data_IF_729161944283
#
_entry.id   IF_729161944283
#
_cell.length_a   1.000
_cell.length_b   1.000
_cell.length_c   1.000
_cell.angle_alpha   90.00
_cell.angle_beta   90.00
_cell.angle_gamma   90.00
#
_symmetry.space_group_name_H-M   'P 1'
#
loop_
_entity.id
_entity.type
_entity.pdbx_description
1 polymer ?
#
# COMPACT_ATOMS: atom_id res chain seq x y z
N UNK A 1 28.32 -16.25 0.52
CA UNK A 1 27.10 -15.43 0.40
C UNK A 1 27.06 -16.22 -1.14
N UNK A 2 26.65 -17.46 -1.27
CA UNK A 2 26.35 -18.26 -2.18
C UNK A 2 24.81 -18.16 -2.84
N UNK A 3 24.61 -17.83 -4.10
CA UNK A 3 23.80 -17.22 -4.77
C UNK A 3 23.17 -18.76 -5.24
N UNK A 4 21.61 -19.05 -4.80
CA UNK A 4 21.03 -20.16 -5.21
C UNK A 4 20.47 -19.65 -6.58
N UNK A 5 21.57 -20.88 -7.31
CA UNK A 5 20.68 -20.73 -8.90
C UNK A 5 19.54 -21.53 -8.85
N UNK A 6 18.67 -20.80 -9.00
CA UNK A 6 16.82 -21.24 -9.69
C UNK A 6 17.48 -21.20 -10.95
N UNK A 7 16.67 -22.04 -11.12
CA UNK A 7 16.75 -22.71 -12.98
C UNK A 7 16.64 -21.40 -13.79
N UNK A 8 17.71 -20.57 -14.49
CA UNK A 8 18.01 -19.47 -14.77
C UNK A 8 17.56 -20.24 -16.32
N UNK A 9 16.83 -18.83 -16.91
CA UNK A 9 16.11 -19.04 -18.29
C UNK A 9 17.97 -18.84 -19.29
N UNK A 10 17.96 -19.40 -20.37
CA UNK A 10 18.81 -19.44 -20.80
C UNK A 10 19.30 -17.87 -21.60
N UNK A 11 18.14 -17.22 -21.58
CA UNK A 11 17.90 -15.35 -22.01
C UNK A 11 18.84 -14.86 -20.80
N UNK A 12 18.22 -15.02 -19.80
CA UNK A 12 18.72 -14.30 -18.37
C UNK A 12 20.16 -14.41 -18.20
N UNK A 13 20.33 -15.70 -18.14
CA UNK A 13 21.82 -16.13 -18.33
C UNK A 13 22.58 -15.51 -19.34
N UNK A 14 22.05 -15.99 -20.81
CA UNK A 14 23.10 -14.76 -21.66
C UNK A 14 23.16 -13.20 -21.35
N UNK A 15 22.28 -12.31 -20.82
CA UNK A 15 22.54 -10.75 -20.98
C UNK A 15 22.87 -10.77 -19.60
N UNK A 16 22.90 -11.83 -18.67
CA UNK A 16 23.65 -11.47 -17.36
C UNK A 16 25.61 -11.46 -17.79
N UNK A 17 25.48 -12.51 -18.12
CA UNK A 17 27.25 -13.16 -18.72
C UNK A 17 27.90 -11.99 -20.10
N UNK A 18 26.69 -11.43 -20.71
CA UNK A 18 27.27 -10.88 -22.23
C UNK A 18 27.11 -9.19 -21.47
N UNK A 19 26.54 -8.82 -20.68
CA UNK A 19 26.24 -7.28 -20.57
C UNK A 19 28.25 -6.80 -20.07
N UNK A 20 29.35 -7.55 -19.57
CA UNK A 20 30.65 -7.01 -19.63
C UNK A 20 31.21 -6.81 -20.65
N UNK A 21 30.35 -6.98 -21.62
CA UNK A 21 30.95 -6.60 -23.06
C UNK A 21 30.75 -6.05 -23.47
N UNK A 22 29.42 -5.01 -22.90
CA UNK A 22 29.34 -4.02 -23.81
C UNK A 22 30.16 -2.53 -23.13
N UNK A 23 30.87 -2.78 -21.85
CA UNK A 23 32.06 -1.71 -21.56
C UNK A 23 33.46 -2.21 -22.68
N UNK A 24 33.58 -3.38 -23.03
CA UNK A 24 34.65 -3.80 -24.36
C UNK A 24 34.18 -4.59 -25.37
N UNK A 25 34.15 -4.34 -26.53
CA UNK A 25 33.20 -4.99 -27.45
C UNK A 25 34.37 -5.38 -28.46
N UNK A 26 35.77 -5.69 -27.47
CA UNK A 26 36.74 -6.22 -28.20
C UNK A 26 36.18 -7.78 -28.87
N UNK A 27 36.14 -8.51 -30.29
CA UNK A 27 36.11 -9.73 -30.40
C UNK A 27 36.96 -11.12 -29.46
N UNK A 28 36.07 -12.33 -28.98
CA UNK A 28 36.75 -12.76 -28.15
C UNK A 28 36.17 -14.18 -28.56
N UNK A 29 36.87 -15.03 -27.82
CA UNK A 29 36.37 -16.50 -28.26
C UNK A 29 34.93 -16.64 -27.03
N UNK A 30 33.96 -17.65 -27.84
CA UNK A 30 32.54 -17.92 -27.17
C UNK A 30 32.68 -18.58 -26.09
N UNK A 31 33.75 -19.46 -26.03
CA UNK A 31 34.02 -20.07 -24.46
C UNK A 31 35.47 -20.12 -24.09
N UNK A 32 35.25 -18.42 -22.64
CA UNK A 32 36.36 -18.76 -22.64
C UNK A 32 37.54 -19.53 -21.57
N UNK A 33 38.69 -19.80 -21.26
CA UNK A 33 39.30 -20.24 -20.09
C UNK A 33 39.85 -19.23 -19.23
N UNK A 34 40.44 -19.40 -18.38
CA UNK A 34 41.05 -18.26 -16.66
C UNK A 34 41.69 -17.64 -17.27
N UNK A 35 42.41 -18.29 -19.09
CA UNK A 35 43.67 -17.38 -19.34
C UNK A 35 43.34 -17.13 -20.52
N UNK A 36 42.41 -17.43 -21.63
CA UNK A 36 41.81 -16.99 -22.72
C UNK A 36 40.18 -16.51 -21.93
N UNK A 37 40.11 -15.02 -22.29
CA UNK A 37 39.01 -14.37 -21.92
C UNK A 37 37.76 -14.37 -23.30
N UNK A 38 36.62 -15.25 -22.55
CA UNK A 38 35.65 -15.45 -23.44
C UNK A 38 34.42 -14.74 -22.98
N UNK A 39 33.18 -14.92 -24.02
CA UNK A 39 31.77 -14.06 -23.39
C UNK A 39 31.31 -15.16 -22.25
N UNK A 40 31.50 -16.47 -22.56
CA UNK A 40 31.12 -17.38 -21.79
C UNK A 40 32.39 -17.99 -21.02
N UNK A 41 32.11 -18.31 -19.43
CA UNK A 41 33.04 -18.76 -18.64
C UNK A 41 32.59 -19.95 -17.98
N UNK A 42 32.82 -21.12 -18.67
CA UNK A 42 32.97 -22.59 -18.10
C UNK A 42 32.05 -23.10 -19.38
N UNK A 43 31.45 -24.36 -18.46
CA UNK A 43 31.17 -25.81 -19.59
C UNK A 43 29.57 -26.26 -18.79
N UNK A 44 29.50 -25.41 -18.10
CA UNK A 44 27.63 -26.17 -17.11
C UNK A 44 26.56 -25.99 -18.27
N UNK A 45 25.58 -26.56 -18.47
CA UNK A 45 24.84 -26.56 -19.23
C UNK A 45 24.19 -25.37 -19.72
N UNK A 46 23.18 -24.51 -18.15
CA UNK A 46 23.04 -23.36 -18.67
C UNK A 46 23.73 -22.31 -19.42
N UNK A 47 25.49 -22.28 -19.43
CA UNK A 47 26.06 -21.68 -20.02
C UNK A 47 25.85 -21.96 -21.31
N UNK A 48 26.30 -23.42 -22.06
CA UNK A 48 25.68 -23.96 -23.05
C UNK A 48 24.95 -23.35 -23.78
N UNK A 49 23.38 -23.73 -22.69
CA UNK A 49 22.20 -23.13 -23.42
C UNK A 49 22.25 -21.70 -24.13
N UNK A 50 22.93 -20.99 -22.82
CA UNK A 50 22.63 -19.55 -23.05
C UNK A 50 23.74 -18.80 -24.39
N UNK A 51 24.71 -19.63 -24.67
CA UNK A 51 25.66 -19.03 -25.68
C UNK A 51 24.82 -19.25 -27.14
N UNK A 52 24.51 -20.78 -27.30
CA UNK A 52 23.20 -21.27 -28.50
C UNK A 52 21.92 -20.41 -28.91
N UNK A 53 21.60 -20.02 -27.24
CA UNK A 53 20.58 -18.99 -27.62
C UNK A 53 20.97 -17.49 -28.17
N UNK A 54 21.81 -17.02 -27.54
CA UNK A 54 22.88 -15.96 -27.75
C UNK A 54 23.14 -16.19 -29.35
N UNK A 55 23.50 -16.86 -30.14
CA UNK A 55 24.12 -17.13 -31.43
C UNK A 55 22.83 -17.26 -32.39
N UNK A 56 21.44 -17.97 -31.46
CA UNK A 56 20.37 -18.18 -32.35
C UNK A 56 19.12 -16.99 -32.41
N UNK A 57 19.52 -15.94 -31.61
CA UNK A 57 18.94 -14.78 -31.24
C UNK A 57 20.09 -14.18 -32.20
N UNK A 58 20.96 -14.35 -32.86
CA UNK A 58 22.03 -13.21 -33.80
C UNK A 58 22.68 -12.25 -33.01
N UNK A 59 22.60 -12.46 -31.73
CA UNK A 59 23.14 -11.52 -30.73
C UNK A 59 25.24 -11.58 -30.45
N UNK A 60 25.42 -12.54 -31.55
CA UNK A 60 26.64 -12.65 -31.94
C UNK A 60 27.17 -13.01 -32.74
N UNK A 61 28.06 -12.71 -33.53
CA UNK A 61 28.63 -13.02 -35.08
C UNK A 61 30.28 -13.26 -35.10
N UNK A 62 30.40 -14.75 -35.97
CA UNK A 62 31.39 -14.87 -36.37
C UNK A 62 32.46 -13.80 -36.97
N UNK A 63 33.56 -13.14 -36.68
CA UNK A 63 33.89 -12.22 -36.99
C UNK A 63 35.44 -12.96 -37.92
N UNK A 64 35.26 -14.09 -38.24
CA UNK A 64 36.02 -14.82 -39.10
C UNK A 64 38.00 -14.79 -38.73
N UNK A 65 37.68 -14.34 -37.81
CA UNK A 65 39.35 -14.15 -36.49
C UNK A 65 39.64 -15.71 -36.46
N UNK A 66 40.52 -16.36 -36.13
CA UNK A 66 40.81 -17.63 -35.25
C UNK A 66 42.18 -17.71 -34.20
N UNK A 67 41.64 -17.56 -33.06
CA UNK A 67 42.79 -17.83 -32.08
C UNK A 67 43.74 -19.29 -31.92
N UNK A 68 44.89 -19.27 -32.13
CA UNK A 68 45.34 -20.89 -32.05
C UNK A 68 46.22 -21.33 -33.14
N UNK A 69 46.99 -21.86 -33.46
CA UNK A 69 47.14 -22.44 -34.37
C UNK A 69 46.95 -24.02 -34.54
N UNK A 70 46.56 -24.54 -36.22
CA UNK A 70 46.26 -25.85 -36.56
C UNK A 70 44.83 -25.87 -36.13
N UNK A 71 44.33 -27.39 -35.79
CA UNK A 71 43.02 -28.10 -35.78
C UNK A 71 42.50 -27.10 -34.70
N UNK A 72 42.94 -26.86 -33.88
CA UNK A 72 42.52 -26.17 -32.24
C UNK A 72 42.71 -25.12 -32.57
N UNK A 73 42.55 -23.87 -33.29
CA UNK A 73 42.24 -22.53 -33.44
C UNK A 73 40.83 -22.52 -33.48
N UNK A 74 40.57 -21.40 -32.23
CA UNK A 74 38.95 -21.05 -31.99
C UNK A 74 38.44 -19.80 -32.48
N UNK A 75 37.38 -19.94 -33.21
CA UNK A 75 36.47 -18.74 -33.87
C UNK A 75 36.58 -17.42 -32.89
N UNK A 76 37.00 -16.16 -33.28
CA UNK A 76 36.18 -15.19 -32.76
C UNK A 76 34.83 -14.53 -32.72
N UNK A 77 34.31 -14.18 -32.15
CA UNK A 77 32.94 -14.08 -31.93
C UNK A 77 33.31 -12.51 -31.20
N UNK A 78 31.88 -11.46 -31.98
CA UNK A 78 31.45 -10.39 -31.90
C UNK A 78 30.16 -9.80 -31.46
N UNK A 79 29.62 -8.81 -30.42
CA UNK A 79 28.71 -8.39 -30.42
C UNK A 79 27.97 -7.58 -31.60
N UNK A 80 26.63 -8.30 -31.87
CA UNK A 80 26.17 -7.50 -33.02
C UNK A 80 25.54 -6.22 -32.50
N UNK A 81 25.20 -5.57 -33.34
CA UNK A 81 23.79 -4.22 -33.31
C UNK A 81 22.83 -5.05 -32.32
N UNK A 82 22.15 -6.02 -33.10
CA UNK A 82 21.12 -6.47 -32.50
C UNK A 82 21.73 -7.07 -30.86
N UNK A 83 22.53 -7.60 -30.63
CA UNK A 83 22.72 -7.98 -29.27
C UNK A 83 22.74 -7.11 -28.33
N UNK A 84 23.44 -5.73 -28.42
CA UNK A 84 24.16 -4.58 -27.98
C UNK A 84 22.33 -3.92 -27.55
N UNK A 85 21.59 -3.77 -28.75
CA UNK A 85 20.57 -3.49 -28.17
C UNK A 85 19.24 -4.38 -27.18
N UNK A 86 19.58 -5.64 -27.69
CA UNK A 86 18.88 -6.56 -26.53
C UNK A 86 19.61 -6.58 -25.00
N UNK A 87 20.96 -6.31 -25.40
CA UNK A 87 21.37 -5.72 -23.85
C UNK A 87 20.88 -4.79 -23.19
N UNK A 88 20.75 -3.96 -23.99
CA UNK A 88 20.84 -2.59 -23.17
C UNK A 88 19.41 -1.99 -22.87
N UNK A 89 18.30 -2.98 -23.49
CA UNK A 89 16.67 -3.14 -23.02
C UNK A 89 16.80 -4.36 -21.66
N UNK A 90 17.49 -4.94 -21.17
CA UNK A 90 17.52 -5.50 -19.90
C UNK A 90 18.49 -4.52 -18.80
N UNK A 91 19.08 -4.02 -19.47
CA UNK A 91 19.92 -3.23 -18.60
C UNK A 91 18.82 -2.36 -17.41
N UNK A 92 19.77 -2.91 -16.22
CA UNK A 92 18.96 -2.09 -14.81
C UNK A 92 18.83 -1.00 -15.13
N UNK A 93 19.98 0.01 -15.33
CA UNK A 93 19.41 1.72 -15.51
C UNK A 93 18.18 1.60 -16.43
N UNK A 94 18.04 1.29 -17.38
CA UNK A 94 17.40 1.61 -18.18
C UNK A 94 15.92 0.90 -18.00
N UNK A 95 15.84 -0.42 -17.50
CA UNK A 95 14.47 -0.94 -16.50
C UNK A 95 14.36 0.26 -15.30
N UNK A 96 15.08 0.87 -14.56
CA UNK A 96 14.74 2.09 -13.64
C UNK A 96 14.43 3.11 -13.87
N UNK A 97 14.84 3.88 -15.23
CA UNK A 97 14.28 4.63 -16.07
C UNK A 97 13.10 4.50 -16.46
N UNK A 98 12.80 3.60 -16.98
CA UNK A 98 11.42 3.04 -17.84
C UNK A 98 9.93 3.07 -16.64
N UNK A 99 10.57 2.14 -15.46
CA UNK A 99 9.53 2.28 -14.44
C UNK A 99 9.17 3.35 -13.45
N UNK A 100 10.54 4.51 -13.49
CA UNK A 100 9.91 6.05 -13.40
C UNK A 100 9.47 6.39 -14.10
N UNK A 101 9.68 6.34 -15.80
CA UNK A 101 8.81 6.98 -16.75
C UNK A 101 7.16 6.27 -16.71
N UNK A 102 6.74 5.22 -16.63
CA UNK A 102 5.58 4.59 -15.93
C UNK A 102 4.75 5.43 -14.58
N UNK A 103 5.82 5.14 -13.81
CA UNK A 103 5.46 6.16 -12.65
C UNK A 103 4.98 7.22 -13.02
N UNK A 104 5.59 8.09 -13.49
CA UNK A 104 5.74 9.65 -14.19
C UNK A 104 4.15 9.82 -14.92
N UNK A 105 3.97 8.68 -15.84
CA UNK A 105 2.77 8.33 -16.72
C UNK A 105 1.71 8.31 -15.44
N UNK A 106 1.20 7.50 -15.13
CA UNK A 106 0.66 6.81 -14.07
C UNK A 106 -0.16 8.36 -12.94
N UNK A 107 0.68 9.16 -12.25
CA UNK A 107 0.75 9.81 -12.01
C UNK A 107 0.36 11.43 -12.67
N UNK A 108 0.93 11.90 -14.11
CA UNK A 108 -0.22 12.53 -14.85
C UNK A 108 -1.40 12.30 -14.74
N UNK A 109 -1.51 11.18 -15.59
CA UNK A 109 -3.06 10.34 -15.36
C UNK A 109 -3.90 10.69 -14.52
N UNK A 110 -3.49 10.20 -12.97
CA UNK A 110 -4.26 10.83 -11.40
C UNK A 110 -4.71 12.27 -11.61
N UNK A 111 -3.68 12.80 -12.03
CA UNK A 111 -3.63 14.39 -12.07
C UNK A 111 -5.27 14.64 -13.00
N UNK A 112 -5.07 13.98 -14.26
CA UNK A 112 -6.28 14.86 -15.17
C UNK A 112 -7.17 14.18 -14.23
N UNK A 113 -7.46 13.15 -14.35
CA UNK A 113 -9.11 12.40 -13.44
C UNK A 113 -9.10 13.43 -12.41
N UNK A 114 -8.47 13.82 -11.44
CA UNK A 114 -8.80 14.87 -10.04
C UNK A 114 -8.98 16.07 -10.81
N UNK A 115 -8.31 16.45 -11.59
CA UNK A 115 -8.39 17.74 -12.12
C UNK A 115 -10.44 18.07 -13.05
N UNK A 116 -10.60 16.97 -13.84
CA UNK A 116 -11.54 16.29 -14.58
C UNK A 116 -12.90 16.48 -13.46
N UNK A 117 -12.76 15.77 -12.15
CA UNK A 117 -13.26 15.80 -11.00
C UNK A 117 -13.73 17.10 -10.68
N UNK A 118 -12.79 18.25 -10.26
CA UNK A 118 -12.62 19.33 -9.59
C UNK A 118 -13.45 20.29 -10.47
N UNK A 119 -13.65 19.80 -12.03
CA UNK A 119 -14.49 21.00 -13.15
C UNK A 119 -16.14 20.33 -12.56
N UNK A 120 -15.96 19.26 -12.29
CA UNK A 120 -17.82 18.78 -12.53
C UNK A 120 -17.92 19.00 -11.37
N UNK A 121 -17.54 19.52 -9.91
CA UNK A 121 -18.04 19.89 -8.94
C UNK A 121 -17.87 21.72 -8.64
N UNK A 122 -17.33 22.22 -9.49
CA UNK A 122 -17.14 23.53 -10.05
C UNK A 122 -17.87 24.02 -11.18
N UNK A 123 -18.90 23.14 -12.07
CA UNK A 123 -19.35 23.60 -12.87
C UNK A 123 -20.69 24.39 -11.79
N UNK A 124 -21.02 25.32 -12.71
CA UNK A 124 -22.00 26.28 -12.22
C UNK A 124 -23.56 25.32 -12.12
N UNK A 125 -23.68 25.30 -13.71
CA UNK A 125 -25.08 24.84 -14.21
C UNK A 125 -25.27 23.31 -12.85
N UNK A 126 -24.31 22.57 -12.82
CA UNK A 126 -24.54 21.47 -11.37
C UNK A 126 -24.63 21.85 -10.32
N UNK A 127 -23.88 23.01 -9.76
CA UNK A 127 -24.08 23.94 -8.47
C UNK A 127 -25.63 24.26 -8.19
N UNK A 128 -25.92 25.28 -9.50
CA UNK A 128 -27.27 25.90 -9.85
C UNK A 128 -28.02 24.16 -9.44
N UNK A 129 -28.43 23.29 -10.28
CA UNK A 129 -29.12 22.11 -10.10
C UNK A 129 -29.16 21.87 -8.57
N UNK A 130 -28.35 21.42 -8.16
CA UNK A 130 -28.20 21.10 -6.70
C UNK A 130 -28.72 21.82 -5.98
N UNK A 131 -28.45 23.26 -5.98
CA UNK A 131 -29.14 24.71 -4.79
C UNK A 131 -30.72 24.15 -5.15
N UNK A 132 -30.82 23.79 -6.75
CA UNK A 132 -32.53 24.48 -7.08
C UNK A 132 -32.93 22.52 -6.68
N UNK A 133 -32.74 21.52 -6.50
CA UNK A 133 -33.09 20.16 -5.53
C UNK A 133 -32.96 20.56 -4.02
N UNK A 134 -32.28 21.05 -3.22
CA UNK A 134 -32.28 21.88 -1.90
C UNK A 134 -33.27 22.54 -1.29
N UNK A 135 -33.76 23.50 -2.48
CA UNK A 135 -34.82 24.23 -2.38
C UNK A 135 -36.35 23.80 -2.09
N UNK A 136 -36.16 22.99 -3.22
CA UNK A 136 -37.37 21.97 -3.54
C UNK A 136 -37.87 21.47 -2.37
N UNK A 137 -36.68 20.54 -2.39
CA UNK A 137 -36.51 19.96 -0.71
C UNK A 137 -36.86 20.05 0.33
N UNK A 138 -36.67 21.53 0.97
CA UNK A 138 -36.56 22.13 1.78
C UNK A 138 -38.21 23.02 1.71
N UNK A 139 -38.72 23.18 0.73
CA UNK A 139 -40.65 23.48 0.52
C UNK A 139 -41.25 22.66 0.74
N UNK A 140 -40.53 21.56 0.13
CA UNK A 140 -41.79 19.94 0.55
C UNK A 140 -41.49 19.07 1.93
N UNK A 141 -40.38 19.94 2.71
CA UNK A 141 -39.58 19.43 4.16
C UNK A 141 -40.65 20.43 4.90
N UNK A 142 -40.65 21.66 4.62
CA UNK A 142 -41.59 22.66 5.03
C UNK A 142 -42.94 22.62 5.58
N UNK A 143 -43.79 21.85 5.38
CA UNK A 143 -45.15 21.98 6.02
C UNK A 143 -45.17 21.68 7.53
N UNK A 144 -46.10 22.69 8.08
CA UNK A 144 -46.40 22.63 9.68
C UNK A 144 -45.87 21.58 10.00
N UNK A 145 -46.32 20.48 9.73
CA UNK A 145 -46.56 19.24 10.48
C UNK A 145 -44.82 18.65 10.53
N UNK A 146 -43.47 19.49 10.19
CA UNK A 146 -42.61 18.72 10.62
C UNK A 146 -42.07 19.27 12.04
N UNK A 147 -42.51 20.70 11.83
CA UNK A 147 -42.26 21.45 13.29
C UNK A 147 -42.97 20.44 14.31
N UNK A 148 -44.37 20.68 14.27
CA UNK A 148 -45.48 19.25 15.03
C UNK A 148 -44.36 18.00 15.66
N UNK A 149 -43.79 17.08 14.57
CA UNK A 149 -43.83 15.80 14.43
C UNK A 149 -41.78 15.93 15.15
N UNK A 150 -41.08 17.44 14.93
CA UNK A 150 -39.42 17.22 15.61
C UNK A 150 -40.00 17.62 17.20
N UNK A 151 -41.21 18.59 17.50
CA UNK A 151 -41.67 19.23 19.15
C UNK A 151 -41.50 18.02 19.64
N UNK A 152 -42.72 16.89 18.96
CA UNK A 152 -42.83 15.42 19.10
C UNK A 152 -41.88 14.64 19.68
N UNK A 153 -40.86 14.44 18.79
CA UNK A 153 -39.50 14.05 18.90
C UNK A 153 -38.59 14.35 19.34
N UNK A 154 -38.34 15.72 20.27
CA UNK A 154 -37.76 16.00 20.92
C UNK A 154 -38.50 16.11 22.31
N UNK A 155 -39.52 15.87 22.40
CA UNK A 155 -40.24 15.63 23.58
C UNK A 155 -39.69 14.00 24.09
N UNK A 156 -39.89 12.94 22.68
CA UNK A 156 -39.57 11.78 23.08
C UNK A 156 -38.01 11.77 23.28
N UNK A 157 -37.43 12.54 22.84
CA UNK A 157 -35.73 12.61 22.88
C UNK A 157 -35.13 13.13 24.33
N UNK A 158 -35.96 13.86 25.20
CA UNK A 158 -35.95 13.98 26.98
C UNK A 158 -35.47 12.60 27.15
N UNK A 159 -35.92 11.44 27.24
CA UNK A 159 -35.86 10.15 28.44
C UNK A 159 -34.51 9.56 27.70
N UNK A 160 -34.16 9.94 26.27
CA UNK A 160 -33.17 9.51 25.61
C UNK A 160 -32.17 9.71 26.04
N UNK A 161 -32.06 11.40 26.19
CA UNK A 161 -30.67 11.78 26.45
C UNK A 161 -30.29 12.13 28.14
N UNK A 162 -31.45 12.08 28.95
CA UNK A 162 -31.32 11.59 30.28
C UNK A 162 -30.35 10.47 30.44
N UNK A 163 -30.92 9.22 29.71
CA UNK A 163 -30.19 7.80 29.74
C UNK A 163 -28.73 7.76 29.18
N UNK A 164 -28.65 8.75 28.02
CA UNK A 164 -27.31 9.00 27.65
C UNK A 164 -26.41 9.66 28.81
N UNK A 165 -26.82 10.44 29.33
CA UNK A 165 -26.03 11.17 30.51
C UNK A 165 -25.59 10.04 31.98
N UNK A 166 -26.65 9.06 31.92
CA UNK A 166 -26.29 8.49 33.32
C UNK A 166 -25.20 7.44 33.13
N UNK A 167 -25.23 6.73 31.91
CA UNK A 167 -24.16 5.98 31.73
C UNK A 167 -22.48 6.31 31.19
N UNK A 168 -22.44 7.70 31.11
CA UNK A 168 -21.54 8.73 31.13
C UNK A 168 -20.64 8.87 32.19
N UNK A 169 -22.08 9.33 33.18
CA UNK A 169 -21.70 10.00 34.74
C UNK A 169 -20.82 8.62 35.47
N UNK A 170 -21.14 7.40 34.89
CA UNK A 170 -20.94 5.57 35.85
C UNK A 170 -19.09 5.49 34.77
N UNK A 171 -18.98 6.01 33.76
CA UNK A 171 -17.74 5.57 33.24
C UNK A 171 -16.91 6.89 33.65
N UNK A 172 -17.01 8.29 34.18
CA UNK A 172 -16.09 8.86 35.06
C UNK A 172 -15.97 8.22 36.51
N UNK A 173 -17.17 7.85 36.96
CA UNK A 173 -17.05 7.40 38.49
C UNK A 173 -15.85 6.66 38.62
N UNK A 174 -16.14 5.25 37.40
CA UNK A 174 -15.41 4.39 37.31
C UNK A 174 -13.85 4.41 36.38
N UNK A 175 -13.55 5.28 36.27
CA UNK A 175 -12.16 5.84 35.84
C UNK A 175 -11.59 6.40 36.91
N UNK A 176 -12.47 7.28 37.70
CA UNK A 176 -12.02 7.58 38.85
C UNK A 176 -11.24 6.99 39.93
N UNK A 177 -12.25 5.45 40.26
CA UNK A 177 -11.40 4.44 40.85
C UNK A 177 -10.63 3.59 40.29
N UNK A 178 -10.52 4.02 39.19
CA UNK A 178 -9.20 2.87 38.43
C UNK A 178 -8.00 3.38 38.86
N UNK A 179 -7.14 2.95 39.08
CA UNK A 179 -5.57 2.76 39.89
C UNK A 179 -4.77 2.93 38.45
N UNK A 180 -3.99 3.68 38.28
CA UNK A 180 -2.97 3.89 37.78
C UNK A 180 -2.36 2.91 37.19
N UNK A 181 -2.06 1.51 37.92
CA UNK A 181 -1.49 0.38 37.96
C UNK A 181 -2.53 -0.31 37.02
N UNK A 182 -3.75 -0.39 37.45
CA UNK A 182 -4.46 -1.04 36.20
C UNK A 182 -5.92 -0.45 36.19
N UNK A 183 -5.33 0.15 34.66
CA UNK A 183 -6.50 0.92 33.96
C UNK A 183 -7.51 0.03 33.17
N UNK A 184 -8.28 0.45 32.99
CA UNK A 184 -9.79 -0.43 32.65
C UNK A 184 -9.94 -0.01 31.35
N UNK A 185 -10.17 -1.72 30.68
CA UNK A 185 -10.35 -1.68 29.24
C UNK A 185 -11.67 -0.96 28.85
N UNK A 186 -12.12 -0.86 27.68
CA UNK A 186 -13.49 -0.50 27.23
C UNK A 186 -13.97 -1.52 26.61
N UNK A 187 -13.38 -2.90 26.40
CA UNK A 187 -14.02 -4.03 26.29
C UNK A 187 -14.95 -4.30 28.21
N UNK A 188 -14.26 -4.57 28.89
CA UNK A 188 -14.33 -4.83 30.13
C UNK A 188 -15.73 -3.63 30.37
N UNK A 189 -15.33 -2.74 30.19
CA UNK A 189 -16.22 -1.17 30.32
C UNK A 189 -17.75 -1.27 29.67
N UNK A 190 -17.53 -2.02 28.61
CA UNK A 190 -18.56 -1.73 27.69
C UNK A 190 -19.28 -2.80 28.01
N UNK A 191 -19.14 -4.22 28.26
CA UNK A 191 -19.88 -5.21 28.38
C UNK A 191 -20.39 -5.57 30.21
N UNK A 192 -19.56 -4.48 31.20
CA UNK A 192 -20.20 -3.78 32.28
C UNK A 192 -21.58 -2.91 32.35
N UNK A 193 -21.05 -2.04 31.20
CA UNK A 193 -22.23 -1.09 31.32
C UNK A 193 -23.60 -1.18 30.23
N UNK A 194 -23.40 -2.47 29.33
CA UNK A 194 -24.22 -3.29 28.27
C UNK A 194 -25.21 -3.67 29.24
N UNK A 195 -24.88 -4.60 30.36
CA UNK A 195 -25.34 -5.38 31.32
C UNK A 195 -26.56 -4.66 32.17
N UNK A 196 -26.13 -3.37 32.39
CA UNK A 196 -27.08 -2.44 33.51
C UNK A 196 -27.43 -1.25 32.41
N UNK A 197 -27.29 -1.12 31.10
CA UNK A 197 -27.83 -0.52 30.67
C UNK A 197 -28.19 -1.63 28.58
N UNK A 198 -28.73 -2.68 28.39
CA UNK A 198 -29.30 -2.66 27.56
C UNK A 198 -29.30 -2.64 26.12
N UNK A 199 -29.47 -1.50 26.01
CA UNK A 199 -30.23 -0.50 25.34
C UNK A 199 -28.58 -0.10 24.70
N UNK A 200 -27.83 0.12 25.30
CA UNK A 200 -26.53 0.66 25.00
C UNK A 200 -25.63 0.08 24.09
N UNK A 201 -25.77 0.52 22.37
CA UNK A 201 -25.28 -0.07 21.36
C UNK A 201 -23.82 0.72 21.54
N UNK A 202 -23.05 -0.23 20.57
CA UNK A 202 -21.45 0.12 20.34
C UNK A 202 -21.43 1.56 20.24
N UNK A 203 -21.97 1.83 19.00
CA UNK A 203 -21.94 3.29 18.57
C UNK A 203 -22.09 4.63 19.21
N UNK A 204 -23.08 4.08 19.95
CA UNK A 204 -22.98 4.84 20.83
C UNK A 204 -22.61 5.24 22.10
N UNK A 205 -21.39 4.24 22.38
CA UNK A 205 -20.63 4.07 23.82
C UNK A 205 -19.32 4.67 22.82
N UNK A 206 -19.32 4.84 21.85
CA UNK A 206 -17.93 5.45 20.95
C UNK A 206 -17.74 6.73 20.70
N UNK A 207 -19.29 7.44 20.87
CA UNK A 207 -19.92 8.47 20.75
C UNK A 207 -19.61 9.35 21.79
N UNK A 208 -20.08 8.61 22.95
CA UNK A 208 -20.10 9.05 24.49
C UNK A 208 -18.62 9.16 24.94
N UNK A 209 -17.84 8.20 24.87
CA UNK A 209 -16.40 8.10 24.56
C UNK A 209 -15.23 9.10 24.32
N UNK A 210 -15.62 9.71 22.94
CA UNK A 210 -15.32 10.97 22.18
C UNK A 210 -15.66 12.35 23.29
N UNK A 211 -16.49 12.44 23.44
CA UNK A 211 -17.80 13.17 24.42
C UNK A 211 -16.82 13.92 25.29
N UNK A 212 -17.29 12.52 25.87
CA UNK A 212 -16.04 12.63 27.60
C UNK A 212 -14.81 13.01 27.69
N UNK A 213 -13.57 12.71 26.57
CA UNK A 213 -12.18 13.03 26.08
C UNK A 213 -12.49 14.40 25.52
N UNK A 214 -13.39 15.02 24.59
CA UNK A 214 -13.21 16.36 24.22
C UNK A 214 -13.41 16.89 25.34
N UNK A 215 -14.61 17.16 26.18
CA UNK A 215 -14.75 17.68 27.27
C UNK A 215 -13.71 17.57 28.94
N UNK A 216 -12.19 16.61 28.39
CA UNK A 216 -11.41 16.61 29.66
C UNK A 216 -11.57 15.90 30.98
N UNK A 217 -12.79 15.07 30.49
CA UNK A 217 -13.54 14.12 31.97
C UNK A 217 -13.09 12.91 32.01
N UNK A 218 -12.08 12.27 31.21
CA UNK A 218 -11.22 11.10 31.05
C UNK A 218 -9.98 11.28 29.83
N UNK A 219 -9.41 10.51 30.16
CA UNK A 219 -7.93 10.08 28.98
C UNK A 219 -8.39 8.61 28.51
N UNK A 220 -7.99 9.01 26.88
CA UNK A 220 -8.31 7.32 26.51
C UNK A 220 -6.50 7.33 26.08
N UNK A 221 -6.47 5.69 26.42
CA UNK A 221 -4.83 5.72 25.86
C UNK A 221 -4.84 4.77 24.75
N UNK A 222 -3.52 4.84 24.33
CA UNK A 222 -3.47 3.40 23.34
C UNK A 222 -2.91 2.28 23.42
N UNK A 223 -3.42 1.48 22.68
CA UNK A 223 -2.83 0.15 23.08
C UNK A 223 -1.78 0.00 22.42
N UNK A 224 -0.86 -0.52 23.85
CA UNK A 224 0.67 -1.02 23.43
C UNK A 224 1.30 -2.14 23.38
N UNK A 225 0.22 -3.33 22.90
CA UNK A 225 1.17 -4.33 22.63
C UNK A 225 0.49 -4.65 21.58
N UNK A 226 1.26 -5.90 20.93
CA UNK A 226 1.28 -6.04 19.94
C UNK A 226 -0.78 -6.83 19.12
N UNK A 227 -1.08 -5.28 18.09
CA UNK A 227 -2.78 -5.98 17.56
C UNK A 227 -3.98 -7.55 18.13
N UNK A 228 -2.77 -8.28 17.00
CA UNK A 228 -3.04 -9.71 17.38
C UNK A 228 -3.14 -10.02 18.69
N UNK A 229 -3.24 -9.77 19.25
CA UNK A 229 -3.22 -10.27 21.13
C UNK A 229 -4.46 -9.27 21.20
N UNK A 230 -5.18 -8.50 21.07
CA UNK A 230 -6.71 -8.05 21.30
C UNK A 230 -7.67 -8.57 21.58
N UNK A 231 -8.13 -8.75 22.40
CA UNK A 231 -9.69 -9.49 22.73
C UNK A 231 -9.92 -8.40 23.22
N UNK A 232 -11.25 -8.80 21.97
CA UNK A 232 -12.59 -7.70 21.63
C UNK A 232 -12.30 -6.23 20.85
N UNK A 233 -11.62 -6.68 19.50
CA UNK A 233 -11.22 -6.34 18.61
C UNK A 233 -12.24 -4.95 17.65
N UNK A 234 -13.95 -5.45 17.62
CA UNK A 234 -14.46 -4.83 17.90
C UNK A 234 -14.95 -3.70 18.72
N UNK A 235 -14.45 -3.86 19.98
CA UNK A 235 -15.26 -2.80 21.13
C UNK A 235 -14.05 -1.88 21.31
N UNK A 236 -12.57 -1.84 20.30
CA UNK A 236 -11.40 -1.20 20.53
C UNK A 236 -12.04 0.21 19.72
N UNK A 237 -11.34 0.99 19.75
CA UNK A 237 -11.71 2.52 19.17
C UNK A 237 -10.79 2.98 18.41
N UNK A 238 -10.54 2.96 17.26
CA UNK A 238 -9.38 4.06 16.41
C UNK A 238 -10.18 5.45 16.59
N UNK A 239 -8.78 6.18 17.07
CA UNK A 239 -8.34 7.63 16.71
C UNK A 239 -7.37 8.02 16.18
N UNK A 240 -7.56 9.03 15.71
CA UNK A 240 -6.17 9.47 14.90
C UNK A 240 -5.09 8.63 14.55
N UNK A 241 -5.81 7.97 13.62
CA UNK A 241 -4.88 6.62 13.56
C UNK A 241 -3.99 5.66 14.72
N UNK A 242 -4.65 6.00 15.75
CA UNK A 242 -4.16 4.87 16.96
C UNK A 242 -5.29 4.39 17.45
N UNK A 243 -4.77 2.94 18.06
CA UNK A 243 -6.04 2.11 18.71
C UNK A 243 -5.81 2.13 19.91
N UNK A 244 -6.71 3.19 20.61
CA UNK A 244 -7.08 3.65 21.80
C UNK A 244 -8.11 2.09 22.38
N UNK A 245 -7.41 1.78 24.01
CA UNK A 245 -7.72 0.34 24.34
C UNK A 245 -8.24 0.44 25.90
N UNK A 246 -7.71 1.71 26.36
CA UNK A 246 -7.78 2.07 28.11
C UNK A 246 -8.16 3.42 28.51
N UNK A 247 -9.02 3.93 29.71
CA UNK A 247 -9.65 5.06 29.99
C UNK A 247 -9.09 5.29 31.59
N UNK A 248 -8.69 6.26 31.49
CA UNK A 248 -8.62 7.01 32.74
C UNK A 248 -8.73 8.25 33.04
N UNK A 249 -9.03 8.94 34.71
CA UNK A 249 -8.91 10.20 34.76
C UNK A 249 -7.70 11.15 35.16
N UNK A 250 -7.68 11.94 34.73
CA UNK A 250 -6.83 12.88 35.43
C UNK A 250 -7.29 13.06 36.97
#
# INVERSE_FOLDING_TARGET
MSARTALTDPRDTAIALLTPALADPVPRVLFGTASLGGFFKGQAAAVKAAAEYSLAQGWLEETGEKVGKGARAKSLYRLTPQGIDALLRSSPPLLALRSVEETLRGQQQLLRELQATMQRLCDPARQQRLEQIVCTAVEKLSPPDVQELLARSCSQAGTSREVSLRWQEEVVRRARRASAAQPLSLVELFRELQRQWPQLELGRFHDGMRALRDAGRIRLLPYTRAYAEIAGHREAMFLDGEVMYYVRCD
#
